data_IF_882478975588
#
_entry.id   IF_882478975588
#
_cell.length_a   1.000
_cell.length_b   1.000
_cell.length_c   1.000
_cell.angle_alpha   90.00
_cell.angle_beta   90.00
_cell.angle_gamma   90.00
#
_symmetry.space_group_name_H-M   'P 1'
#
loop_
_entity.id
_entity.type
_entity.pdbx_description
1 polymer ?
#
# COMPACT_ATOMS: atom_id res chain seq x y z
N UNK A 1 20.86 -3.19 -16.45
CA UNK A 1 19.58 -3.01 -16.23
C UNK A 1 19.51 -2.04 -16.65
N UNK A 2 17.88 -1.97 -17.55
CA UNK A 2 17.38 -0.64 -18.07
C UNK A 2 16.63 -0.16 -17.12
N UNK A 3 16.53 1.28 -16.61
CA UNK A 3 15.12 2.26 -15.43
C UNK A 3 14.37 2.26 -16.35
N UNK A 4 13.32 1.64 -15.17
CA UNK A 4 11.87 1.71 -15.66
C UNK A 4 11.53 3.32 -16.18
N UNK A 5 10.83 3.63 -17.06
CA UNK A 5 10.38 4.65 -17.52
C UNK A 5 9.33 5.36 -16.79
N UNK A 6 9.06 6.80 -16.34
CA UNK A 6 7.39 7.15 -16.25
C UNK A 6 6.73 6.84 -16.73
N UNK A 7 6.87 6.87 -18.48
CA UNK A 7 5.66 6.14 -18.79
C UNK A 7 5.37 4.30 -18.43
N UNK A 8 6.25 3.60 -18.51
CA UNK A 8 5.60 2.36 -18.09
C UNK A 8 5.40 2.26 -16.72
N UNK A 9 5.87 3.44 -15.35
CA UNK A 9 5.18 3.19 -14.26
C UNK A 9 3.88 3.39 -14.22
N UNK A 10 3.40 4.51 -14.93
CA UNK A 10 1.99 5.01 -15.17
C UNK A 10 1.18 4.49 -15.59
N UNK A 11 1.77 3.19 -16.80
CA UNK A 11 1.02 1.86 -16.65
C UNK A 11 0.79 1.02 -15.96
N UNK A 12 2.11 0.35 -15.11
CA UNK A 12 1.90 -0.24 -13.81
C UNK A 12 1.18 -0.01 -12.90
N UNK A 13 1.07 1.23 -12.73
CA UNK A 13 0.40 1.64 -11.40
C UNK A 13 -1.13 1.63 -11.70
N UNK A 14 -1.50 2.02 -12.98
CA UNK A 14 -3.00 1.74 -13.39
C UNK A 14 -3.54 0.62 -13.50
N UNK A 15 -2.81 -0.12 -14.12
CA UNK A 15 -2.93 -1.81 -14.25
C UNK A 15 -3.23 -2.17 -12.22
N UNK A 16 -2.05 -2.07 -11.71
CA UNK A 16 -2.33 -2.60 -10.37
C UNK A 16 -3.63 -2.17 -9.43
N UNK A 17 -3.80 -0.50 -9.90
CA UNK A 17 -4.90 -0.65 -8.66
C UNK A 17 -5.91 -0.85 -9.38
N UNK A 18 -6.19 -0.66 -10.59
CA UNK A 18 -7.67 -1.71 -11.35
C UNK A 18 -7.86 -3.03 -10.95
N UNK A 19 -6.78 -3.75 -10.54
CA UNK A 19 -6.69 -5.13 -10.41
C UNK A 19 -7.02 -5.08 -8.59
N UNK A 20 -6.61 -4.29 -8.13
CA UNK A 20 -7.09 -4.45 -6.51
C UNK A 20 -8.53 -3.92 -6.19
N UNK A 21 -8.80 -3.37 -7.15
CA UNK A 21 -10.02 -2.17 -7.42
C UNK A 21 -10.96 -3.94 -7.70
N UNK A 22 -10.81 -4.44 -8.41
CA UNK A 22 -11.49 -5.32 -9.40
C UNK A 22 -11.69 -6.57 -8.24
N UNK A 23 -10.19 -6.94 -7.54
CA UNK A 23 -10.77 -8.06 -6.61
C UNK A 23 -11.27 -7.24 -5.26
N UNK A 24 -11.10 -6.65 -4.59
CA UNK A 24 -11.81 -6.48 -3.15
C UNK A 24 -12.02 -4.58 -2.88
N UNK A 25 -12.74 -3.78 -4.11
CA UNK A 25 -13.28 -2.76 -4.12
C UNK A 25 -11.93 -1.52 -3.65
N UNK A 26 -10.79 -1.54 -3.70
CA UNK A 26 -9.86 -0.89 -2.53
C UNK A 26 -8.76 -0.63 -3.41
N UNK A 27 -7.63 0.38 -3.28
CA UNK A 27 -6.31 0.04 -3.85
C UNK A 27 -5.23 0.64 -3.10
N UNK A 28 -4.35 -0.04 -2.43
CA UNK A 28 -3.38 0.36 -1.54
C UNK A 28 -1.97 0.84 -2.13
N UNK A 29 -1.24 1.97 -1.88
CA UNK A 29 0.10 2.36 -2.20
C UNK A 29 1.13 1.27 -2.33
N UNK A 30 1.27 0.44 -0.55
CA UNK A 30 2.12 -0.81 -0.65
C UNK A 30 1.85 -1.58 -1.31
N UNK A 31 0.46 -2.22 -1.53
CA UNK A 31 0.46 -3.57 -2.75
C UNK A 31 0.65 -2.90 -3.75
N UNK A 32 0.29 -1.96 -4.15
CA UNK A 32 0.87 -0.95 -6.00
C UNK A 32 2.15 -1.01 -5.59
N UNK A 33 3.09 -0.97 -4.87
CA UNK A 33 4.78 -0.87 -5.02
C UNK A 33 4.76 -2.18 -5.36
N UNK A 34 4.54 -3.19 -4.55
CA UNK A 34 5.00 -4.83 -4.99
C UNK A 34 4.37 -5.07 -6.35
N UNK A 35 3.32 -4.84 -6.59
CA UNK A 35 2.52 -5.17 -7.59
C UNK A 35 3.53 -4.68 -8.99
N UNK A 36 3.88 -3.19 -8.94
CA UNK A 36 4.72 -2.54 -9.99
C UNK A 36 6.12 -3.42 -10.03
N UNK A 37 6.51 -4.08 -8.97
CA UNK A 37 8.09 -4.93 -8.73
C UNK A 37 9.01 -3.60 -8.37
N UNK A 38 8.10 -2.19 -7.99
CA UNK A 38 9.70 -1.56 -7.02
C UNK A 38 9.52 -1.62 -5.41
N UNK A 39 8.89 -2.72 -5.41
CA UNK A 39 8.90 -3.10 -3.51
C UNK A 39 9.09 -4.78 -3.49
N UNK A 40 10.23 -5.29 -3.25
CA UNK A 40 10.35 -7.01 -3.51
C UNK A 40 9.76 -7.73 -2.06
N UNK A 41 8.77 -8.57 -2.50
CA UNK A 41 7.69 -9.02 -1.41
C UNK A 41 8.44 -9.20 -0.26
N UNK A 42 9.94 -10.22 -0.56
CA UNK A 42 10.53 -10.71 1.21
C UNK A 42 11.22 -9.13 1.53
N UNK A 43 11.09 -8.12 0.87
CA UNK A 43 11.55 -6.98 1.82
C UNK A 43 10.33 -6.29 2.30
N UNK A 44 9.36 -6.69 1.82
CA UNK A 44 8.16 -6.19 2.24
C UNK A 44 7.72 -6.60 3.74
N UNK A 45 7.58 -7.82 3.79
CA UNK A 45 7.61 -8.82 4.89
C UNK A 45 8.83 -8.70 6.11
N UNK A 46 9.75 -8.13 5.48
CA UNK A 46 11.14 -7.99 6.63
C UNK A 46 10.73 -6.43 7.15
N UNK A 47 9.73 -5.84 6.41
CA UNK A 47 9.46 -4.58 7.04
C UNK A 47 8.56 -5.00 8.27
N UNK A 48 7.51 -5.60 7.78
CA UNK A 48 6.02 -6.03 8.31
C UNK A 48 6.53 -6.23 9.70
N UNK A 49 7.95 -6.81 9.75
CA UNK A 49 8.15 -8.12 10.81
C UNK A 49 8.85 -6.80 11.52
N UNK A 50 9.49 -5.79 11.10
CA UNK A 50 10.17 -4.98 12.31
C UNK A 50 11.76 -5.04 11.84
N UNK A 51 11.69 -5.75 10.54
CA UNK A 51 13.62 -5.93 10.81
C UNK A 51 14.41 -4.60 9.79
N UNK A 52 13.16 -3.79 9.49
CA UNK A 52 13.40 -2.71 8.42
C UNK A 52 13.45 -1.22 8.93
N UNK A 53 14.17 -0.70 9.08
CA UNK A 53 13.67 1.14 9.65
C UNK A 53 12.75 1.91 9.20
N UNK A 54 12.79 1.54 7.81
CA UNK A 54 11.72 2.49 7.10
C UNK A 54 11.67 1.51 5.80
N UNK A 55 10.39 1.69 5.17
CA UNK A 55 9.76 0.86 3.84
C UNK A 55 10.62 1.39 2.52
N UNK A 56 10.96 2.78 2.32
CA UNK A 56 11.47 3.26 1.70
C UNK A 56 13.39 2.62 0.93
N UNK A 57 13.45 2.50 2.23
CA UNK A 57 14.48 1.50 2.52
C UNK A 57 15.01 0.52 1.43
N UNK A 58 13.79 -0.17 1.47
CA UNK A 58 14.56 -1.46 0.49
C UNK A 58 13.33 -1.33 -0.50
N UNK A 59 12.83 -0.40 -1.15
CA UNK A 59 12.31 -0.05 -2.43
C UNK A 59 13.79 0.45 -3.67
N UNK A 60 13.79 -0.67 -4.34
CA UNK A 60 14.50 -0.35 -5.79
C UNK A 60 14.23 0.63 -6.58
N UNK A 61 13.84 1.76 -6.37
CA UNK A 61 14.06 3.13 -7.17
C UNK A 61 14.57 3.78 -6.18
N UNK A 62 14.26 5.20 -6.87
CA UNK A 62 15.25 6.87 -5.58
C UNK A 62 13.66 7.47 -5.53
N UNK A 63 13.63 8.07 -4.25
CA UNK A 63 12.76 8.51 -3.88
C UNK A 63 11.70 9.80 -5.10
N UNK A 64 12.36 9.99 -5.91
CA UNK A 64 11.91 10.96 -6.95
C UNK A 64 10.82 9.95 -7.51
N UNK A 65 11.11 9.06 -8.00
CA UNK A 65 10.36 7.58 -8.71
C UNK A 65 9.40 7.12 -7.64
N UNK A 66 9.16 7.30 -6.46
CA UNK A 66 8.27 6.69 -5.42
C UNK A 66 6.92 7.76 -5.32
N UNK A 67 7.97 9.02 -5.60
CA UNK A 67 6.93 10.31 -5.24
C UNK A 67 6.12 10.60 -6.78
N UNK A 68 6.97 10.02 -7.19
CA UNK A 68 6.09 9.87 -8.47
C UNK A 68 4.54 8.93 -8.56
N UNK A 69 5.14 7.46 -8.24
CA UNK A 69 4.22 6.27 -8.38
C UNK A 69 3.13 7.24 -7.08
N UNK A 70 3.39 7.58 -6.40
CA UNK A 70 2.25 8.18 -4.92
C UNK A 70 1.87 9.70 -5.51
N UNK A 71 2.07 10.26 -6.52
CA UNK A 71 1.05 10.77 -7.04
C UNK A 71 0.60 10.42 -8.59
N UNK A 72 0.82 9.36 -8.72
CA UNK A 72 -0.16 8.77 -10.22
C UNK A 72 -1.08 8.17 -9.35
N UNK A 73 -1.02 7.24 -8.19
CA UNK A 73 -2.19 6.96 -7.51
C UNK A 73 -3.06 7.56 -7.07
N UNK A 74 -2.87 8.71 -6.37
CA UNK A 74 -3.76 9.86 -6.16
C UNK A 74 -4.66 10.55 -7.37
N UNK A 75 -3.47 10.50 -8.62
CA UNK A 75 -4.41 11.28 -9.80
C UNK A 75 -5.59 10.07 -10.07
N UNK A 76 -4.98 8.57 -10.35
CA UNK A 76 -6.52 7.72 -11.01
C UNK A 76 -6.94 7.28 -9.79
N UNK A 77 -6.81 7.98 -7.95
CA UNK A 77 -8.14 7.45 -7.60
C UNK A 77 -9.48 8.50 -7.89
N UNK A 78 -8.57 9.79 -7.71
CA UNK A 78 -9.02 10.53 -7.73
C UNK A 78 -10.44 11.03 -9.65
N UNK A 79 -9.80 10.90 -9.93
CA UNK A 79 -10.52 10.75 -11.38
C UNK A 79 -11.66 9.27 -11.41
N UNK A 80 -11.43 8.59 -10.88
CA UNK A 80 -12.12 6.98 -10.76
C UNK A 80 -13.23 7.17 -9.33
N UNK A 81 -13.20 8.45 -8.55
CA UNK A 81 -13.80 9.30 -7.69
C UNK A 81 -13.89 8.06 -6.58
N UNK A 82 -12.78 7.68 -6.00
CA UNK A 82 -12.53 6.48 -4.72
C UNK A 82 -11.80 7.59 -4.02
N UNK A 83 -12.45 7.10 -2.77
CA UNK A 83 -12.38 8.04 -1.72
C UNK A 83 -10.80 7.34 -0.97
N UNK A 84 -10.19 8.74 0.08
CA UNK A 84 -9.00 8.40 0.66
C UNK A 84 -9.53 7.54 2.13
N UNK A 85 -8.71 6.96 2.39
CA UNK A 85 -9.35 6.07 3.90
C UNK A 85 -7.78 5.74 4.38
N UNK A 86 -7.80 6.42 5.82
CA UNK A 86 -6.04 6.15 6.21
C UNK A 86 -6.40 4.56 6.77
N UNK A 87 -5.14 4.06 6.75
CA UNK A 87 -4.85 2.90 7.37
C UNK A 87 -3.75 2.48 8.09
N UNK A 88 -3.56 2.11 9.45
CA UNK A 88 -2.45 1.95 10.31
C UNK A 88 -1.99 0.67 9.70
N UNK A 89 -0.19 0.58 9.24
CA UNK A 89 0.42 -0.67 9.24
C UNK A 89 1.34 -0.76 10.89
N UNK A 90 0.78 -1.86 11.01
CA UNK A 90 1.44 -2.85 12.53
C UNK A 90 2.64 -3.91 12.52
N UNK A 91 3.57 -3.39 13.29
CA UNK A 91 4.68 -4.79 13.49
C UNK A 91 3.96 -5.88 13.23
N UNK A 92 4.18 -6.97 12.39
CA UNK A 92 3.82 -8.41 12.34
C UNK A 92 4.75 -9.28 13.56
N UNK A 93 4.26 -10.01 13.89
CA UNK A 93 4.63 -11.13 15.17
C UNK A 93 4.95 -10.83 16.51
N UNK A 94 4.41 -9.56 17.11
CA UNK A 94 4.56 -9.14 18.13
C UNK A 94 3.72 -10.12 19.24
N UNK A 95 4.10 -10.72 20.19
CA UNK A 95 3.68 -11.51 21.13
C UNK A 95 3.42 -10.90 22.66
N UNK A 96 2.26 -11.35 23.16
CA UNK A 96 1.62 -10.41 24.21
C UNK A 96 3.12 -10.93 25.52
N UNK A 97 3.46 -9.74 26.46
CA UNK A 97 3.94 -9.53 27.08
C UNK A 97 3.67 -10.90 28.20
N UNK A 98 4.28 -11.48 28.64
CA UNK A 98 3.85 -12.32 29.66
C UNK A 98 2.37 -13.19 29.42
N UNK A 99 2.17 -13.37 28.42
CA UNK A 99 0.88 -14.21 28.19
C UNK A 99 0.09 -13.50 28.43
N UNK A 100 -0.19 -11.82 28.91
CA UNK A 100 -1.36 -11.54 29.45
C UNK A 100 -1.43 -10.11 28.34
N UNK A 101 -3.09 -9.53 28.65
CA UNK A 101 -3.04 -8.18 28.62
C UNK A 101 -2.90 -8.13 27.30
N UNK A 102 -3.00 -7.40 26.42
CA UNK A 102 -3.46 -7.17 24.64
C UNK A 102 -1.65 -7.18 23.92
N UNK A 103 -1.84 -7.07 22.89
CA UNK A 103 -0.10 -7.64 22.32
C UNK A 103 -0.06 -5.68 21.73
N UNK A 104 1.73 -5.81 22.10
CA UNK A 104 1.77 -4.14 21.99
C UNK A 104 1.58 -4.04 20.62
N UNK A 105 0.91 -2.45 20.41
CA UNK A 105 0.86 -1.76 18.68
C UNK A 105 2.06 -1.68 18.41
N UNK A 106 3.13 -1.79 17.65
CA UNK A 106 4.25 -1.11 17.22
C UNK A 106 3.98 -0.43 15.41
N UNK A 107 3.51 1.22 15.36
CA UNK A 107 3.45 1.49 14.15
C UNK A 107 4.69 0.98 13.10
N UNK A 108 4.73 1.12 11.88
CA UNK A 108 5.28 0.96 10.94
C UNK A 108 5.71 2.28 10.76
N UNK A 109 7.23 2.35 10.04
CA UNK A 109 7.76 3.70 9.28
C UNK A 109 7.61 3.63 7.79
N UNK A 110 7.22 4.42 6.94
CA UNK A 110 7.63 4.53 5.40
C UNK A 110 8.22 5.15 4.94
N UNK A 111 8.58 6.30 5.62
CA UNK A 111 9.47 7.20 5.06
C UNK A 111 11.09 7.64 5.70
N UNK A 112 11.82 7.77 4.83
CA UNK A 112 13.18 8.60 5.88
C UNK A 112 13.33 9.38 6.13
N UNK A 113 12.35 10.76 5.98
CA UNK A 113 12.14 12.00 6.51
C UNK A 113 11.41 11.50 7.95
N UNK A 114 10.80 10.49 8.02
CA UNK A 114 9.39 10.69 9.08
C UNK A 114 8.24 11.79 8.88
N UNK A 115 8.06 12.40 7.99
CA UNK A 115 7.31 13.49 7.74
C UNK A 115 5.36 12.98 7.47
N UNK A 116 4.67 13.13 8.62
CA UNK A 116 3.44 13.17 8.85
C UNK A 116 2.94 13.17 7.09
N UNK A 117 2.70 14.12 6.53
CA UNK A 117 2.18 13.74 5.41
C UNK A 117 2.64 12.82 4.13
N UNK A 118 3.89 12.63 4.16
CA UNK A 118 4.74 11.32 3.50
C UNK A 118 4.58 10.30 4.05
N UNK A 119 4.44 10.07 5.51
CA UNK A 119 4.10 8.26 6.18
C UNK A 119 2.19 8.36 5.70
N UNK A 120 1.67 9.76 5.64
CA UNK A 120 0.45 9.88 5.63
C UNK A 120 -0.46 9.10 3.77
N UNK A 121 0.49 9.48 2.91
CA UNK A 121 0.97 8.98 1.52
C UNK A 121 0.53 7.10 1.22
N UNK A 122 1.90 6.81 1.93
CA UNK A 122 2.02 5.45 2.14
C UNK A 122 0.58 4.47 2.38
N UNK A 123 0.02 5.41 3.63
CA UNK A 123 -0.98 4.50 4.67
C UNK A 123 -2.78 4.86 4.32
N UNK A 124 -2.45 5.51 3.44
CA UNK A 124 -3.76 6.48 2.68
C UNK A 124 -4.50 5.07 1.72
N UNK A 125 -5.07 4.02 1.75
CA UNK A 125 -6.25 3.70 0.82
C UNK A 125 -7.18 4.31 0.30
N UNK A 126 -7.07 3.92 -1.25
CA UNK A 126 -8.22 4.41 -2.34
C UNK A 126 -9.27 3.36 -2.36
N UNK A 127 -10.58 3.45 -1.70
CA UNK A 127 -11.87 3.05 -1.28
C UNK A 127 -13.02 3.13 -2.36
N UNK A 128 -13.70 2.24 -3.09
CA UNK A 128 -14.40 2.44 -3.83
C UNK A 128 -15.70 1.42 -2.97
N UNK A 129 -16.68 2.42 -2.60
CA UNK A 129 -17.59 1.58 -1.21
C UNK A 129 -18.67 0.79 -2.21
N UNK A 130 -19.03 1.34 -3.57
CA UNK A 130 -19.83 0.64 -4.43
C UNK A 130 -19.38 -0.64 -5.12
N UNK A 131 -18.45 -0.40 -5.31
CA UNK A 131 -17.13 -1.91 -5.72
C UNK A 131 -17.57 -2.93 -4.68
N UNK A 132 -17.47 -2.15 -3.28
CA UNK A 132 -17.16 -3.09 -1.67
C UNK A 132 -18.60 -4.12 -1.81
N UNK A 133 -19.54 -3.09 -2.18
CA UNK A 133 -21.00 -3.47 -1.99
C UNK A 133 -21.28 -4.77 -2.50
N UNK A 134 -21.23 -4.20 -4.05
CA UNK A 134 -21.57 -5.70 -5.33
C UNK A 134 -20.74 -6.28 -5.02
N UNK A 135 -18.83 -6.66 -4.66
CA UNK A 135 -18.74 -7.83 -4.58
C UNK A 135 -19.05 -8.71 -3.25
N UNK A 136 -20.03 -7.67 -2.03
CA UNK A 136 -20.53 -8.74 -1.17
C UNK A 136 -21.55 -9.51 -1.18
N UNK A 137 -22.57 -8.55 -2.40
CA UNK A 137 -23.72 -9.26 -2.92
C UNK A 137 -23.45 -10.18 -3.65
N UNK A 138 -22.63 -10.39 -4.57
CA UNK A 138 -21.94 -11.67 -5.60
C UNK A 138 -21.63 -12.61 -4.41
N UNK A 139 -20.74 -12.38 -3.34
CA UNK A 139 -20.68 -13.43 -2.64
C UNK A 139 -21.55 -14.14 -1.65
N UNK A 140 -22.19 -13.13 -1.62
CA UNK A 140 -23.90 -13.50 -0.61
C UNK A 140 -24.57 -14.53 -1.89
N UNK A 141 -24.80 -14.34 -3.15
CA UNK A 141 -25.64 -14.68 -4.17
C UNK A 141 -25.11 -16.22 -4.49
N UNK A 142 -24.00 -16.74 -4.02
CA UNK A 142 -23.31 -17.73 -4.59
C UNK A 142 -23.35 -18.78 -3.66
N UNK A 143 -24.67 -18.44 -3.22
CA UNK A 143 -24.45 -19.56 -2.08
C UNK A 143 -25.51 -21.07 -2.94
#
# INVERSE_FOLDING_TARGET
>A
MEAITEKELIGLVHHSMYQQWERRGYAAPVDTLIECGVLPKKAYEEWRFGKVPYLEKVCIVNLHKLSFIMHQMRVFAKKNQWTPSFCYYKQWGIKKKDGQGHKPVIPLRFSKSGEAEIERWYATHFVDKKKISLLKKEQHGKK
#
